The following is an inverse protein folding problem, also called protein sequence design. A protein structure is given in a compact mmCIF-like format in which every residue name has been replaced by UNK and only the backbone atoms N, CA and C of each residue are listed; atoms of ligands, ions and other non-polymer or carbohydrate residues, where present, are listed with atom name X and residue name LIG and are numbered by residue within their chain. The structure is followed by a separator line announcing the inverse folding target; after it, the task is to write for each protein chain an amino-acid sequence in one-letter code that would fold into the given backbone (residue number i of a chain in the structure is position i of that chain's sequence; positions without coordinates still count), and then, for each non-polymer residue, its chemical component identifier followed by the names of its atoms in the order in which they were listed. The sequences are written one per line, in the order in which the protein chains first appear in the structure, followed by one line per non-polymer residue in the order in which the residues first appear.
data_IF_642736533206
#
_entry.id   IF_642736533206
#
_cell.length_a   1.000
_cell.length_b   1.000
_cell.length_c   1.000
_cell.angle_alpha   90.00
_cell.angle_beta   90.00
_cell.angle_gamma   90.00
#
_symmetry.space_group_name_H-M   'P 1'
#
loop_
_entity.id
_entity.type
_entity.pdbx_description
1 polymer ?
#
# COMPACT_ATOMS: atom_id res chain seq x y z
N UNK A 1 -25.83 33.89 4.82
CA UNK A 1 -26.27 32.76 5.72
C UNK A 1 -25.44 31.39 5.49
N UNK A 2 -24.38 30.52 5.82
CA UNK A 2 -23.42 29.82 5.54
C UNK A 2 -24.38 28.44 6.11
N UNK A 3 -24.18 27.79 4.82
CA UNK A 3 -24.96 26.17 5.53
C UNK A 3 -24.59 25.28 6.36
N UNK A 4 -25.00 25.16 7.21
CA UNK A 4 -24.88 24.08 8.22
C UNK A 4 -24.43 22.66 7.79
N UNK A 5 -24.63 22.09 6.48
CA UNK A 5 -24.40 20.83 6.13
C UNK A 5 -22.80 21.24 5.55
N UNK A 6 -22.60 22.47 5.22
CA UNK A 6 -21.01 22.89 4.12
C UNK A 6 -20.21 22.21 5.85
N UNK A 7 -20.32 22.84 6.46
CA UNK A 7 -19.30 22.92 8.18
C UNK A 7 -19.38 21.47 8.01
N UNK A 8 -20.45 20.84 8.47
CA UNK A 8 -19.98 19.30 8.41
C UNK A 8 -19.25 18.54 7.52
N UNK A 9 -19.13 18.71 5.90
CA UNK A 9 -18.51 18.12 5.17
C UNK A 9 -17.08 18.49 5.36
N UNK A 10 -16.67 19.89 5.67
CA UNK A 10 -15.50 19.84 6.04
C UNK A 10 -15.17 19.72 7.22
N UNK A 11 -15.67 19.47 8.34
CA UNK A 11 -15.88 18.45 9.54
C UNK A 11 -15.38 17.02 9.31
N UNK A 12 -15.46 16.37 8.05
CA UNK A 12 -15.24 15.09 7.93
C UNK A 12 -13.90 15.23 7.07
N UNK A 13 -13.55 16.38 6.48
CA UNK A 13 -12.31 16.78 5.77
C UNK A 13 -10.85 17.32 6.50
N UNK A 14 -11.58 17.57 8.48
CA UNK A 14 -10.65 18.57 8.62
C UNK A 14 -10.16 16.83 10.16
N UNK A 15 -11.07 15.61 9.88
CA UNK A 15 -10.55 14.44 11.08
C UNK A 15 -8.84 14.82 10.37
N UNK A 16 -8.08 15.05 11.05
CA UNK A 16 -6.70 14.62 11.59
C UNK A 16 -6.35 13.15 11.73
N UNK A 17 -6.02 13.00 9.97
CA UNK A 17 -5.42 11.39 9.82
C UNK A 17 -4.38 11.40 10.76
N UNK A 18 -4.87 10.71 12.00
CA UNK A 18 -4.03 10.59 13.27
C UNK A 18 -3.13 9.67 13.01
N UNK A 19 -1.77 10.24 13.09
CA UNK A 19 -0.53 9.63 12.33
C UNK A 19 -0.81 8.10 12.59
N UNK A 20 -1.27 7.63 13.62
CA UNK A 20 -2.13 6.16 14.34
C UNK A 20 -2.19 4.84 13.33
N UNK A 21 -3.28 5.53 12.68
CA UNK A 21 -4.34 5.02 11.64
C UNK A 21 -3.59 5.06 10.19
N UNK A 22 -2.45 6.13 9.86
CA UNK A 22 -1.92 5.95 8.59
C UNK A 22 -0.99 4.87 9.38
N UNK A 23 0.04 4.63 10.21
CA UNK A 23 0.48 4.17 10.84
C UNK A 23 0.15 2.57 10.81
N UNK A 24 -1.46 2.24 10.90
CA UNK A 24 -1.79 1.15 11.25
C UNK A 24 -1.99 0.18 9.89
N UNK A 25 -2.61 1.55 8.82
CA UNK A 25 -2.85 1.09 7.85
C UNK A 25 -1.69 0.35 6.86
N UNK A 26 -0.51 0.78 7.09
CA UNK A 26 0.40 0.54 6.79
C UNK A 26 1.60 -0.66 7.19
N UNK A 27 1.37 -0.57 8.48
CA UNK A 27 1.27 -2.40 9.14
C UNK A 27 0.80 -3.49 8.35
N UNK A 28 -0.79 -3.15 8.30
CA UNK A 28 -1.63 -3.86 7.74
C UNK A 28 -0.88 -4.62 6.08
N UNK A 29 -0.47 -3.66 5.46
CA UNK A 29 -0.39 -3.68 3.96
C UNK A 29 1.60 -4.79 4.28
N UNK A 30 2.10 -4.19 5.28
CA UNK A 30 3.31 -5.49 5.27
C UNK A 30 3.02 -6.79 5.53
N UNK A 31 1.98 -6.60 6.94
CA UNK A 31 1.64 -7.98 7.13
C UNK A 31 1.08 -8.59 5.63
N UNK A 32 0.34 -8.14 5.09
CA UNK A 32 -0.35 -8.53 3.68
C UNK A 32 0.58 -8.74 2.79
N UNK A 33 1.41 -8.07 2.42
CA UNK A 33 2.94 -8.22 1.91
C UNK A 33 3.62 -9.92 1.92
N UNK A 34 3.93 -9.81 3.08
CA UNK A 34 4.43 -11.31 3.93
C UNK A 34 3.86 -12.45 3.59
N UNK A 35 1.99 -11.89 3.98
CA UNK A 35 1.05 -13.65 3.66
C UNK A 35 1.15 -13.53 2.18
N UNK A 36 1.15 -12.37 1.60
CA UNK A 36 1.29 -12.89 -0.34
C UNK A 36 2.46 -13.89 -0.81
N UNK A 37 3.87 -13.09 -0.24
CA UNK A 37 5.19 -14.07 -0.45
C UNK A 37 4.93 -15.35 0.09
N UNK A 38 4.37 -15.50 1.53
CA UNK A 38 4.01 -16.85 1.84
C UNK A 38 3.42 -17.85 0.69
N UNK A 39 2.18 -16.95 0.42
CA UNK A 39 1.45 -17.94 -0.86
C UNK A 39 1.76 -18.17 -2.43
N UNK A 40 2.52 -17.47 -2.51
CA UNK A 40 3.17 -17.05 -4.03
C UNK A 40 4.51 -18.60 -3.71
N UNK A 41 4.71 -18.68 -2.25
CA UNK A 41 6.04 -19.80 -2.15
C UNK A 41 5.81 -21.00 -2.23
N UNK A 42 4.15 -20.80 -1.76
CA UNK A 42 3.06 -22.43 -1.80
C UNK A 42 2.23 -22.74 -2.52
N UNK A 43 2.26 -21.77 -3.51
CA UNK A 43 2.10 -22.08 -4.90
C UNK A 43 2.77 -22.70 -5.90
N UNK A 44 4.17 -21.67 -6.01
CA UNK A 44 5.05 -22.05 -6.43
C UNK A 44 5.86 -23.95 -6.27
N UNK A 45 5.42 -24.46 -5.05
CA UNK A 45 5.45 -25.88 -5.04
C UNK A 45 4.63 -26.56 -5.15
N UNK A 46 3.07 -26.08 -4.65
CA UNK A 46 2.37 -26.62 -5.77
C UNK A 46 2.59 -26.93 -7.49
N UNK A 47 2.87 -26.04 -8.10
CA UNK A 47 3.40 -25.90 -9.11
C UNK A 47 4.40 -26.93 -9.94
N UNK A 48 5.48 -27.09 -8.52
CA UNK A 48 6.08 -28.02 -9.31
C UNK A 48 5.83 -29.45 -8.63
N UNK A 49 5.18 -30.03 -7.60
CA UNK A 49 4.52 -30.86 -7.56
C UNK A 49 3.42 -31.33 -8.52
N UNK A 50 2.51 -30.70 -9.37
CA UNK A 50 1.88 -30.77 -10.02
C UNK A 50 2.49 -31.39 -11.52
N UNK A 51 3.23 -30.64 -11.77
CA UNK A 51 4.32 -31.15 -12.86
C UNK A 51 5.05 -32.21 -12.84
N UNK A 52 5.47 -33.05 -11.63
CA UNK A 52 6.16 -33.77 -11.73
C UNK A 52 4.97 -35.33 -11.38
N UNK A 53 3.85 -34.59 -10.91
CA UNK A 53 2.68 -35.31 -11.11
C UNK A 53 1.83 -35.76 -12.66
N UNK A 54 2.10 -34.62 -13.24
CA UNK A 54 1.93 -35.27 -15.02
C UNK A 54 2.29 -35.89 -15.34
N UNK A 55 3.81 -35.81 -14.93
CA UNK A 55 5.09 -36.34 -15.45
C UNK A 55 4.79 -37.91 -15.43
N UNK A 56 4.84 -38.42 -14.12
CA UNK A 56 4.25 -39.58 -13.93
C UNK A 56 2.90 -40.53 -14.26
N UNK A 57 2.00 -39.44 -14.51
CA UNK A 57 0.75 -39.82 -14.70
C UNK A 57 1.07 -40.29 -16.69
N UNK A 58 1.60 -39.09 -17.43
CA UNK A 58 1.75 -39.31 -18.92
C UNK A 58 2.67 -40.79 -18.56
N UNK A 59 3.88 -41.12 -18.11
CA UNK A 59 4.50 -42.01 -18.43
C UNK A 59 3.63 -43.66 -17.61
N UNK A 60 3.24 -43.46 -16.77
CA UNK A 60 2.44 -44.15 -16.43
C UNK A 60 0.66 -44.95 -17.48
N UNK A 61 0.43 -44.19 -18.61
CA UNK A 61 -0.36 -44.26 -19.58
C UNK A 61 -1.64 -44.25 -18.90
N UNK A 62 -2.14 -43.52 -17.99
CA UNK A 62 -3.67 -43.54 -17.13
C UNK A 62 -4.09 -41.97 -17.58
N UNK A 63 -4.63 -42.32 -18.96
CA UNK A 63 -5.38 -40.71 -19.34
C UNK A 63 -6.60 -40.37 -18.54
N UNK A 64 -6.89 -40.67 -17.81
CA UNK A 64 -7.92 -40.35 -17.21
C UNK A 64 -7.16 -39.68 -15.71
N UNK A 65 -6.73 -40.04 -15.49
CA UNK A 65 -5.89 -39.08 -14.94
C UNK A 65 -4.97 -37.64 -15.42
N UNK A 66 -4.48 -37.80 -16.63
CA UNK A 66 -3.68 -37.05 -17.41
C UNK A 66 -4.37 -35.97 -17.49
N UNK A 67 -5.78 -35.85 -17.59
CA UNK A 67 -6.79 -35.03 -17.98
C UNK A 67 -6.96 -33.96 -16.77
N UNK A 68 -6.72 -34.64 -15.38
CA UNK A 68 -7.08 -34.08 -14.08
C UNK A 68 -6.04 -33.48 -13.91
N UNK A 69 -4.92 -33.88 -13.78
CA UNK A 69 -3.48 -32.90 -13.80
C UNK A 69 -3.24 -32.45 -14.70
N UNK A 70 -3.89 -32.31 -15.96
CA UNK A 70 -3.43 -30.61 -16.80
C UNK A 70 -4.55 -30.06 -16.14
N UNK A 71 -5.90 -30.06 -16.21
CA UNK A 71 -6.85 -29.10 -15.39
C UNK A 71 -6.12 -28.08 -14.21
N UNK A 72 -5.30 -29.30 -13.27
CA UNK A 72 -4.83 -28.81 -11.94
C UNK A 72 -3.59 -27.78 -12.05
N UNK A 73 -2.76 -28.22 -13.36
CA UNK A 73 -1.75 -27.39 -13.70
C UNK A 73 -2.26 -25.79 -14.15
N UNK A 74 -3.22 -25.83 -15.04
CA UNK A 74 -3.89 -24.50 -15.58
C UNK A 74 -4.64 -23.40 -14.20
N UNK A 75 -4.80 -24.40 -13.30
CA UNK A 75 -5.49 -23.31 -11.68
C UNK A 75 -4.33 -23.13 -11.47
N UNK A 76 -3.27 -23.57 -11.28
CA UNK A 76 -2.36 -23.55 -10.09
C UNK A 76 -1.91 -22.05 -11.39
N UNK A 77 -1.47 -21.94 -12.68
CA UNK A 77 -1.04 -20.97 -13.20
C UNK A 77 -1.76 -20.13 -12.82
N UNK A 78 -3.16 -19.96 -13.08
CA UNK A 78 -4.32 -18.68 -12.64
C UNK A 78 -3.87 -18.20 -11.48
N UNK A 79 -4.32 -19.26 -10.62
CA UNK A 79 -3.45 -18.78 -8.98
C UNK A 79 -2.46 -18.16 -8.79
N UNK A 80 -1.08 -17.83 -9.71
CA UNK A 80 -0.10 -17.23 -9.81
C UNK A 80 -0.20 -15.76 -10.30
N UNK A 81 -1.20 -16.01 -11.44
CA UNK A 81 -0.86 -14.89 -11.76
C UNK A 81 -2.23 -13.81 -10.67
N UNK A 82 -2.72 -14.15 -10.13
CA UNK A 82 -3.79 -13.94 -9.45
C UNK A 82 -3.03 -13.09 -8.28
N UNK A 83 -2.35 -13.94 -7.93
CA UNK A 83 -1.18 -13.58 -6.55
C UNK A 83 -0.14 -12.47 -6.97
N UNK A 84 0.24 -12.34 -8.08
CA UNK A 84 1.35 -11.85 -8.78
C UNK A 84 0.37 -9.78 -8.93
N UNK A 85 -0.98 -10.05 -9.66
CA UNK A 85 -1.93 -8.58 -9.65
C UNK A 85 -2.06 -8.07 -8.19
N UNK A 86 -2.40 -9.14 -6.72
CA UNK A 86 -2.46 -8.50 -5.48
C UNK A 86 -1.19 -8.00 -5.37
N UNK A 87 -0.14 -8.43 -5.35
CA UNK A 87 0.87 -8.32 -4.32
C UNK A 87 1.27 -7.14 -5.83
N UNK A 88 1.31 -6.50 -6.69
CA UNK A 88 1.67 -5.01 -7.18
C UNK A 88 0.21 -3.87 -6.65
N UNK A 89 -0.82 -4.67 -6.67
CA UNK A 89 -2.13 -3.75 -5.89
C UNK A 89 -1.15 -3.28 -4.58
N UNK A 90 -0.55 -4.32 -3.80
CA UNK A 90 -0.48 -4.34 -2.47
C UNK A 90 1.31 -2.69 -2.36
N UNK A 91 2.21 -3.41 -3.36
CA UNK A 91 3.25 -2.07 -3.43
C UNK A 91 2.88 -0.94 -3.85
N UNK A 92 1.39 -0.96 -4.58
CA UNK A 92 1.10 0.51 -5.57
C UNK A 92 0.32 0.86 -4.21
N UNK A 93 -0.25 0.23 -2.95
CA UNK A 93 -1.21 1.35 -1.74
C UNK A 93 0.19 1.21 -0.92
N UNK A 94 1.40 0.63 -0.85
CA UNK A 94 2.57 1.21 0.12
C UNK A 94 3.29 2.52 -0.06
N UNK A 95 3.42 2.52 -1.72
CA UNK A 95 3.95 3.67 -2.72
C UNK A 95 3.12 4.70 -2.09
N UNK A 96 1.86 4.88 -2.67
CA UNK A 96 0.74 5.62 -2.12
C UNK A 96 0.62 6.55 -0.76
N UNK A 97 0.52 5.63 0.30
CA UNK A 97 0.55 5.51 1.75
C UNK A 97 2.32 6.83 2.06
N UNK A 98 2.97 5.71 2.13
CA UNK A 98 4.22 6.63 1.71
C UNK A 98 4.44 8.29 1.30
N UNK A 99 4.24 8.01 0.14
CA UNK A 99 3.91 9.60 -0.55
C UNK A 99 2.84 10.88 0.19
N UNK A 100 1.88 9.76 0.48
CA UNK A 100 1.00 10.72 1.56
C UNK A 100 1.70 11.10 2.61
N UNK A 101 1.85 10.71 3.64
CA UNK A 101 2.74 10.98 4.01
C UNK A 101 4.10 11.95 4.59
N UNK A 102 4.50 11.47 2.90
CA UNK A 102 5.76 12.41 3.19
C UNK A 102 5.47 14.15 2.60
N UNK A 103 4.38 14.04 1.95
CA UNK A 103 3.26 15.82 1.67
C UNK A 103 3.26 16.23 3.27
N UNK A 104 2.58 15.26 4.51
CA UNK A 104 1.82 15.83 5.47
C UNK A 104 3.11 16.29 6.57
N UNK A 105 4.31 16.17 6.11
CA UNK A 105 5.86 16.77 7.53
C UNK A 105 5.35 18.19 6.33
N UNK A 106 5.38 18.95 7.73
CA UNK A 106 5.06 20.40 7.51
C UNK A 106 7.01 20.77 7.60
N UNK A 107 7.30 20.98 5.82
CA UNK A 107 8.17 21.67 5.44
C UNK A 107 8.42 22.80 6.38
N UNK A 108 9.13 22.81 7.56
CA UNK A 108 9.26 24.07 8.65
C UNK A 108 9.05 25.39 7.94
N UNK A 109 7.90 26.27 8.27
CA UNK A 109 7.50 28.01 7.81
C UNK A 109 8.64 28.04 8.73
N UNK A 110 10.18 28.66 8.12
CA UNK A 110 10.76 30.13 8.43
C UNK A 110 9.90 31.17 8.12
N UNK A 111 8.70 31.61 8.99
CA UNK A 111 8.57 32.74 9.02
C UNK A 111 9.54 33.56 10.35
N UNK A 112 10.76 33.66 9.80
CA UNK A 112 11.20 35.02 11.09
C UNK A 112 10.26 36.57 10.72
N UNK A 113 10.26 36.85 11.66
CA UNK A 113 9.56 38.22 12.07
C UNK A 113 10.80 39.43 12.36
N UNK A 114 11.66 39.69 11.17
CA UNK A 114 12.69 40.64 11.45
C UNK A 114 12.04 41.90 11.58
N UNK A 115 12.09 42.10 13.10
CA UNK A 115 11.94 42.92 13.78
C UNK A 115 13.15 44.08 13.86
N UNK A 116 13.46 44.41 12.89
CA UNK A 116 14.22 45.53 12.71
C UNK A 116 13.63 47.09 12.17
N UNK A 117 13.17 47.85 13.33
CA UNK A 117 13.13 49.14 12.41
C UNK A 117 13.46 49.69 14.01
N UNK A 118 14.33 50.13 14.92
CA UNK A 118 14.96 50.95 15.21
C UNK A 118 14.79 52.77 14.81
N UNK A 119 13.52 53.35 15.55
CA UNK A 119 13.96 54.73 15.03
C UNK A 119 14.42 55.75 16.21
N UNK A 120 15.18 56.13 16.51
CA UNK A 120 16.05 57.02 17.18
C UNK A 120 14.76 58.35 17.51
N UNK A 121 13.79 58.71 17.94
CA UNK A 121 13.59 59.62 19.08
C UNK A 121 14.95 60.57 19.33
N UNK A 122 15.31 61.67 18.25
CA UNK A 122 15.70 62.76 18.25
C UNK A 122 14.60 64.06 19.17
N UNK A 123 15.17 64.37 20.50
CA UNK A 123 14.60 65.58 21.15
C UNK A 123 15.59 66.59 21.29
N UNK A 124 15.58 67.42 20.66
CA UNK A 124 16.68 68.71 20.64
C UNK A 124 15.75 69.44 21.98
N UNK A 125 16.94 69.94 22.97
CA UNK A 125 16.66 71.37 23.34
C UNK A 125 16.07 72.84 23.22
N UNK A 126 15.26 73.34 23.96
CA UNK A 126 15.46 74.75 23.83
C UNK A 126 14.95 75.41 25.15
#
# INVERSE_FOLDING_TARGET
MADPFQERTLQWASTVSDGAADREALRMLERLAQELTALARELERAYADGWQLLQHVQAGGRPDLLRNAAHLQVRLEGLQDQIHEVQELVERLWRAGMAGMAERLPMGRIERPSVLTATPMQTEPA
#
